data_IF_151910684193
#
_entry.id   IF_151910684193
#
_cell.length_a   1.000
_cell.length_b   1.000
_cell.length_c   1.000
_cell.angle_alpha   90.00
_cell.angle_beta   90.00
_cell.angle_gamma   90.00
#
_symmetry.space_group_name_H-M   'P 1'
#
loop_
_entity.id
_entity.type
_entity.pdbx_description
1 polymer ?
#
# COMPACT_ATOMS: atom_id res chain seq x y z
N UNK A 1 -7.65 9.14 -13.45
CA UNK A 1 -6.92 8.68 -13.27
C UNK A 1 -7.32 8.86 -11.25
N UNK A 2 -7.47 7.98 -10.70
CA UNK A 2 -7.78 8.03 -8.97
C UNK A 2 -6.60 9.05 -8.80
N UNK A 3 -6.64 10.19 -8.27
CA UNK A 3 -5.74 11.58 -7.75
C UNK A 3 -5.66 10.42 -6.24
N UNK A 4 -6.06 9.93 -5.81
CA UNK A 4 -5.96 9.16 -4.10
C UNK A 4 -5.49 7.54 -4.38
N UNK A 5 -4.87 6.77 -3.62
CA UNK A 5 -4.62 5.85 -2.98
C UNK A 5 -5.07 5.62 -1.50
N UNK A 6 -5.60 4.31 -1.50
CA UNK A 6 -6.12 3.88 0.23
C UNK A 6 -4.45 2.70 0.52
N UNK A 7 -4.04 3.51 1.66
CA UNK A 7 -3.02 3.10 2.14
C UNK A 7 -3.23 2.40 3.18
N UNK A 8 -2.75 1.27 3.90
CA UNK A 8 -2.61 0.57 5.25
C UNK A 8 -1.56 0.83 5.66
N UNK A 9 -1.17 1.17 7.20
CA UNK A 9 0.38 1.20 7.53
C UNK A 9 -0.14 0.17 8.98
N UNK A 10 0.93 -0.79 9.16
CA UNK A 10 0.63 -1.45 10.06
C UNK A 10 1.85 -1.24 11.67
N UNK A 11 2.10 -0.98 12.65
CA UNK A 11 2.59 -0.66 13.51
C UNK A 11 2.75 -2.28 14.21
N UNK A 12 4.47 -2.91 14.26
CA UNK A 12 5.08 -4.13 14.25
C UNK A 12 6.24 -3.46 15.70
N UNK A 13 6.43 -4.40 16.62
CA UNK A 13 7.45 -4.36 17.98
C UNK A 13 8.68 -3.73 17.23
N UNK A 14 9.09 -3.80 15.78
CA UNK A 14 10.47 -3.38 15.22
C UNK A 14 10.39 -2.30 14.28
N UNK A 15 9.06 -1.73 14.40
CA UNK A 15 8.51 -0.10 13.26
C UNK A 15 7.60 -0.51 12.53
N UNK A 16 7.56 -0.17 11.46
CA UNK A 16 5.81 0.30 10.65
C UNK A 16 6.14 0.26 9.17
N UNK A 17 5.16 -0.54 8.50
CA UNK A 17 5.01 -1.31 7.32
C UNK A 17 4.27 -0.69 6.51
N UNK A 18 4.05 0.00 4.95
CA UNK A 18 2.94 0.53 5.04
C UNK A 18 3.13 0.22 3.16
N UNK A 19 1.50 0.01 2.56
CA UNK A 19 1.29 -0.97 1.46
C UNK A 19 0.36 -0.22 0.53
N UNK A 20 -0.13 0.16 -0.49
CA UNK A 20 -1.44 0.34 -0.77
C UNK A 20 -2.11 -0.75 -1.39
N UNK A 21 -3.82 -0.44 -1.19
CA UNK A 21 -4.49 -1.73 -1.84
C UNK A 21 -5.15 -1.21 -2.88
N UNK A 22 -5.68 -1.92 -3.64
CA UNK A 22 -6.35 -1.75 -4.56
C UNK A 22 -5.53 -1.82 -5.69
N UNK A 23 -4.27 -2.31 -6.05
CA UNK A 23 -3.76 -2.12 -7.09
C UNK A 23 -3.71 -3.82 -7.73
N UNK A 24 -3.99 -3.18 -9.30
CA UNK A 24 -4.04 -4.04 -10.24
C UNK A 24 -2.63 -5.21 -10.67
N UNK A 25 -1.92 -4.90 -10.36
CA UNK A 25 -0.61 -5.32 -10.83
C UNK A 25 0.83 -4.78 -9.56
N UNK A 26 1.31 -5.52 -9.53
CA UNK A 26 2.93 -5.06 -8.82
C UNK A 26 2.75 -4.75 -7.34
N UNK A 27 3.60 -5.09 -6.68
CA UNK A 27 4.01 -4.95 -5.14
C UNK A 27 4.54 -3.50 -4.64
N UNK A 28 3.70 -2.33 -3.89
CA UNK A 28 4.73 -1.46 -3.54
C UNK A 28 4.56 -1.60 -2.12
N UNK A 29 5.97 -1.16 -1.27
CA UNK A 29 6.20 -1.60 0.12
C UNK A 29 6.81 0.02 0.42
N UNK A 30 6.52 0.16 1.74
CA UNK A 30 7.76 0.93 2.60
C UNK A 30 7.52 0.46 3.84
N UNK A 31 8.50 1.23 4.87
CA UNK A 31 8.80 0.51 5.92
C UNK A 31 9.55 2.05 6.99
N UNK A 32 9.68 1.90 8.37
CA UNK A 32 10.57 2.76 8.62
C UNK A 32 10.42 2.60 10.29
N UNK A 33 11.06 3.49 11.42
CA UNK A 33 10.85 2.94 12.58
C UNK A 33 9.96 4.16 12.96
N UNK A 34 9.45 4.91 11.82
CA UNK A 34 8.01 5.44 12.80
C UNK A 34 6.94 6.00 11.88
N UNK A 35 5.63 5.87 12.06
CA UNK A 35 4.63 6.04 10.98
C UNK A 35 5.06 6.84 10.08
N UNK A 36 5.74 8.16 10.15
CA UNK A 36 6.11 9.22 9.60
C UNK A 36 7.02 8.69 7.97
N UNK A 37 8.03 8.12 8.36
CA UNK A 37 9.04 7.46 8.16
C UNK A 37 8.52 5.99 6.85
N UNK A 38 7.58 5.62 7.51
CA UNK A 38 6.92 4.55 6.75
C UNK A 38 6.36 5.06 5.44
N UNK A 39 5.62 6.11 5.72
CA UNK A 39 4.28 6.96 5.16
C UNK A 39 5.04 7.84 3.98
N UNK A 40 6.45 7.99 4.45
CA UNK A 40 7.48 9.06 3.25
C UNK A 40 8.08 7.86 2.35
N UNK A 41 8.53 6.77 3.27
CA UNK A 41 8.91 5.64 1.95
C UNK A 41 7.75 5.14 1.08
N UNK A 42 7.24 4.84 1.60
CA UNK A 42 5.56 4.08 0.70
C UNK A 42 5.22 5.24 -0.59
N UNK A 43 5.77 6.53 -0.11
CA UNK A 43 5.66 7.69 -1.10
C UNK A 43 6.33 7.47 -1.92
N UNK A 44 7.46 7.39 -1.87
CA UNK A 44 8.32 7.73 -2.92
C UNK A 44 8.89 6.05 -3.55
N UNK A 45 8.11 4.99 -3.05
CA UNK A 45 8.31 3.57 -3.87
C UNK A 45 6.73 3.82 -5.02
N UNK A 46 5.77 4.44 -4.27
CA UNK A 46 4.96 4.84 -5.72
C UNK A 46 5.36 5.50 -6.42
N UNK A 47 6.26 6.56 -6.35
CA UNK A 47 6.50 7.80 -7.53
C UNK A 47 7.66 6.62 -8.13
N UNK A 48 8.49 6.23 -7.69
CA UNK A 48 9.91 5.21 -8.04
C UNK A 48 8.81 4.54 -9.13
N UNK A 49 8.18 3.74 -8.97
CA UNK A 49 7.16 2.81 -9.20
C UNK A 49 6.43 3.18 -10.87
N UNK A 50 5.80 4.16 -10.66
CA UNK A 50 5.27 5.30 -11.49
C UNK A 50 6.51 5.91 -12.68
N UNK A 51 7.61 6.29 -12.01
CA UNK A 51 8.55 6.57 -12.68
C UNK A 51 8.84 5.36 -13.73
N UNK A 52 9.12 4.22 -12.82
CA UNK A 52 9.60 3.13 -13.71
C UNK A 52 8.85 2.44 -15.23
N UNK A 53 7.47 2.20 -13.99
CA UNK A 53 6.39 1.44 -15.29
C UNK A 53 5.43 2.34 -15.87
N UNK A 54 5.09 3.49 -15.63
CA UNK A 54 4.16 4.40 -16.10
C UNK A 54 3.07 4.43 -15.36
N UNK A 55 2.24 5.35 -15.01
CA UNK A 55 1.13 5.83 -14.26
C UNK A 55 -0.18 4.88 -14.72
N UNK A 56 0.01 3.58 -15.53
CA UNK A 56 -0.75 2.76 -15.67
C UNK A 56 -0.38 1.52 -15.02
N UNK A 57 0.63 1.61 -13.81
CA UNK A 57 0.83 0.78 -13.17
C UNK A 57 0.17 0.57 -11.75
N UNK A 58 -0.50 2.16 -11.52
CA UNK A 58 -0.72 2.42 -10.23
C UNK A 58 -2.61 1.98 -10.70
N UNK A 59 -3.06 1.31 -11.82
CA UNK A 59 -4.42 1.19 -12.09
C UNK A 59 -5.18 0.16 -11.10
N UNK A 60 -6.67 0.48 -10.98
CA UNK A 60 -6.83 -0.44 -9.58
C UNK A 60 -7.25 -1.66 -10.38
N UNK A 61 -7.40 -2.64 -9.56
CA UNK A 61 -7.51 -4.39 -9.75
C UNK A 61 -8.80 -4.00 -10.66
N UNK A 62 -9.08 -5.23 -11.85
CA UNK A 62 -9.85 -5.76 -13.32
C UNK A 62 -11.63 -5.37 -12.48
N UNK A 63 -11.43 -5.36 -10.67
CA UNK A 63 -12.67 -5.81 -9.93
C UNK A 63 -13.56 -4.04 -9.53
N UNK A 64 -12.78 -3.36 -10.24
CA UNK A 64 -12.81 -1.77 -9.76
C UNK A 64 -11.78 -1.46 -8.29
N UNK A 65 -13.05 0.25 -8.40
CA UNK A 65 -11.79 0.58 -7.15
C UNK A 65 -12.58 0.12 -5.93
N UNK A 66 -11.40 0.73 -4.33
CA UNK A 66 -11.85 0.09 -3.35
C UNK A 66 -12.71 1.23 -2.49
N UNK A 67 -13.81 0.82 -2.08
CA UNK A 67 -15.30 1.18 -1.61
C UNK A 67 -14.87 1.62 -0.26
N UNK A 68 -14.11 0.33 0.42
CA UNK A 68 -13.71 0.39 1.38
C UNK A 68 -12.82 -1.12 1.73
N UNK A 69 -11.99 -0.84 3.22
CA UNK A 69 -11.51 -1.68 3.23
C UNK A 69 -11.46 -2.47 5.25
N UNK A 70 -11.54 -3.30 5.59
CA UNK A 70 -11.84 -4.07 6.83
C UNK A 70 -10.56 -4.82 7.63
N UNK A 71 -9.87 -4.27 8.43
CA UNK A 71 -9.00 -5.11 9.53
C UNK A 71 -9.73 -5.71 10.46
N UNK A 72 -9.14 -7.37 10.82
CA UNK A 72 -9.96 -7.90 11.80
C UNK A 72 -9.32 -9.30 12.10
N UNK A 73 -9.40 -9.53 13.75
CA UNK A 73 -8.73 -10.63 13.89
C UNK A 73 -9.38 -12.37 13.90
N UNK A 74 -8.73 -13.30 13.13
CA UNK A 74 -9.15 -14.37 12.78
C UNK A 74 -8.28 -15.82 13.42
N UNK A 75 -9.00 -16.78 14.39
CA UNK A 75 -8.37 -17.88 14.96
C UNK A 75 -7.35 -18.67 13.89
N UNK A 76 -6.14 -19.09 13.84
CA UNK A 76 -5.89 -20.22 12.67
C UNK A 76 -6.15 -21.53 13.61
N UNK A 77 -6.32 -22.15 12.53
CA UNK A 77 -6.31 -23.50 13.32
C UNK A 77 -3.99 -23.83 13.58
N UNK A 78 -4.29 -24.66 14.83
CA UNK A 78 -3.22 -24.82 15.09
C UNK A 78 -2.31 -26.55 14.59
#
# INVERSE_FOLDING_TARGET
MPSHLKLVIEKHPDGFVAYPLGLGRGAILGQGDTYEAALADVRSAIAFHVETFGPESLAPAEDGPILEAFVTEVAVPG
#
